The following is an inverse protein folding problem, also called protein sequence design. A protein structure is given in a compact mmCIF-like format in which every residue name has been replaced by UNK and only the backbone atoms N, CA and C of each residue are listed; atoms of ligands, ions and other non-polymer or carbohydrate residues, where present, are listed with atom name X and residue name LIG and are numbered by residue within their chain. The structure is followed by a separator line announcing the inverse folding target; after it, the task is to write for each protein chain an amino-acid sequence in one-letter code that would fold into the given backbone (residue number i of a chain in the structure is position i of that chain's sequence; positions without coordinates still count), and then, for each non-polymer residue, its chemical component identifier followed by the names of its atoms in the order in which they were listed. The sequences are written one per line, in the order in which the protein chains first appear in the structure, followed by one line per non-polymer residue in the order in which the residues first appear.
data_IF_703324801078
#
_entry.id   IF_703324801078
#
_cell.length_a   1.000
_cell.length_b   1.000
_cell.length_c   1.000
_cell.angle_alpha   90.00
_cell.angle_beta   90.00
_cell.angle_gamma   90.00
#
_symmetry.space_group_name_H-M   'P 1'
#
loop_
_entity.id
_entity.type
_entity.pdbx_description
1 polymer ?
#
# COMPACT_ATOMS: atom_id res chain seq x y z
N UNK A 1 -24.29 3.09 6.80
CA UNK A 1 -23.17 1.81 6.36
C UNK A 1 -22.01 1.58 7.13
N UNK A 2 -21.97 0.21 7.05
CA UNK A 2 -21.08 -0.31 7.99
C UNK A 2 -19.64 -0.84 6.67
N UNK A 3 -18.68 -0.48 7.07
CA UNK A 3 -17.53 -0.75 6.36
C UNK A 3 -16.55 -2.29 7.43
N UNK A 4 -16.04 -2.97 6.05
CA UNK A 4 -15.27 -3.65 5.91
C UNK A 4 -14.12 -3.86 6.67
N UNK A 5 -13.47 -4.40 7.47
CA UNK A 5 -12.31 -4.43 8.13
C UNK A 5 -11.12 -5.69 7.36
N UNK A 6 -10.08 -4.89 6.40
CA UNK A 6 -9.43 -5.92 5.80
C UNK A 6 -7.70 -6.34 6.92
N UNK A 7 -7.56 -7.06 7.38
CA UNK A 7 -6.69 -7.58 8.30
C UNK A 7 -5.68 -7.44 7.67
N UNK A 8 -4.39 -6.92 8.46
CA UNK A 8 -3.16 -7.22 8.02
C UNK A 8 -2.45 -8.61 8.09
N UNK A 9 -2.08 -9.25 7.43
CA UNK A 9 -2.03 -10.99 7.49
C UNK A 9 -0.14 -10.83 7.34
N UNK A 10 0.16 -12.19 7.41
CA UNK A 10 1.34 -12.43 6.49
C UNK A 10 1.69 -12.34 5.27
N UNK A 11 0.81 -12.26 4.53
CA UNK A 11 0.74 -12.36 2.92
C UNK A 11 1.42 -10.55 2.99
N UNK A 12 0.07 -10.23 4.01
CA UNK A 12 0.14 -8.31 3.61
C UNK A 12 1.60 -8.18 3.97
N UNK A 13 2.28 -8.39 5.28
CA UNK A 13 3.26 -8.19 5.79
C UNK A 13 4.69 -8.48 4.85
N UNK A 14 4.66 -10.06 3.97
CA UNK A 14 5.70 -10.31 2.74
C UNK A 14 5.72 -8.85 1.83
N UNK A 15 4.41 -9.01 1.43
CA UNK A 15 4.11 -7.88 0.58
C UNK A 15 4.78 -6.20 0.99
N UNK A 16 4.59 -6.45 1.91
CA UNK A 16 5.39 -4.93 2.34
C UNK A 16 6.33 -5.10 2.62
N UNK A 17 7.28 -5.74 3.41
CA UNK A 17 8.76 -6.33 2.92
C UNK A 17 9.56 -6.33 1.65
N UNK A 18 8.79 -6.68 0.49
CA UNK A 18 9.12 -6.57 -0.48
C UNK A 18 9.33 -5.07 -1.03
N UNK A 19 8.49 -4.50 -0.99
CA UNK A 19 7.58 -2.82 -1.41
C UNK A 19 8.81 -2.11 -0.44
N UNK A 20 9.46 -2.68 0.57
CA UNK A 20 10.35 -2.06 1.52
C UNK A 20 11.56 -1.87 0.89
N UNK A 21 11.67 -3.22 0.74
CA UNK A 21 13.08 -3.47 0.04
C UNK A 21 13.47 -3.36 -1.30
N UNK A 22 12.38 -2.64 -2.47
CA UNK A 22 12.90 -1.78 -3.47
C UNK A 22 12.76 -0.79 -3.66
N UNK A 23 12.17 -0.17 -2.27
CA UNK A 23 12.22 1.18 -2.52
C UNK A 23 13.52 2.06 -1.67
N UNK A 24 13.94 1.39 -0.95
CA UNK A 24 15.12 1.66 -0.49
C UNK A 24 16.32 1.38 -1.24
N UNK A 25 16.31 0.60 -1.95
CA UNK A 25 17.05 -0.14 -3.49
C UNK A 25 17.03 1.18 -4.80
N UNK A 26 15.93 2.38 -4.93
CA UNK A 26 15.74 2.82 -5.21
C UNK A 26 16.27 4.53 -4.59
N UNK A 27 17.01 4.59 -3.37
CA UNK A 27 16.74 5.82 -2.61
C UNK A 27 15.83 6.39 -1.63
N UNK A 28 14.49 5.89 -2.04
CA UNK A 28 13.10 6.57 -1.38
C UNK A 28 13.17 5.92 0.05
N UNK A 29 12.99 7.11 0.52
CA UNK A 29 12.23 7.19 2.40
C UNK A 29 11.07 7.01 1.86
N UNK A 30 9.97 5.77 3.01
CA UNK A 30 8.94 5.45 2.68
C UNK A 30 8.39 5.29 4.58
N UNK A 31 7.44 5.98 4.67
CA UNK A 31 7.28 5.36 5.83
C UNK A 31 6.20 4.16 6.21
N UNK A 32 6.48 3.44 7.23
CA UNK A 32 6.37 2.37 7.46
C UNK A 32 5.04 1.60 7.30
N UNK A 33 4.17 2.77 7.70
CA UNK A 33 2.68 2.16 7.70
C UNK A 33 2.17 2.55 6.24
N UNK A 34 2.48 3.04 5.37
CA UNK A 34 2.22 3.39 4.43
C UNK A 34 2.35 2.05 3.56
N UNK A 35 3.99 1.84 3.20
CA UNK A 35 4.00 0.08 3.10
C UNK A 35 3.15 -0.83 3.30
N UNK A 36 2.58 -0.70 4.74
CA UNK A 36 1.86 -1.75 5.61
C UNK A 36 0.23 -1.47 4.82
N UNK A 37 -0.03 -0.70 4.91
CA UNK A 37 -1.05 -0.19 3.68
C UNK A 37 -1.86 -0.73 2.64
N UNK A 38 0.06 -0.54 1.42
CA UNK A 38 0.42 -0.90 0.41
C UNK A 38 -0.15 -2.53 0.42
N UNK A 39 0.21 -3.21 1.19
CA UNK A 39 0.74 -4.48 1.12
C UNK A 39 -0.47 -5.12 1.57
N UNK A 40 -1.69 -4.47 2.35
CA UNK A 40 -3.20 -4.98 2.07
C UNK A 40 -3.93 -5.06 1.04
N UNK A 41 -3.72 -3.34 0.32
CA UNK A 41 -4.14 -3.09 -0.55
C UNK A 41 -3.83 -4.38 -2.25
N UNK A 42 -2.68 -4.45 -2.04
CA UNK A 42 -2.33 -5.26 -3.20
C UNK A 42 -2.76 -7.07 -2.80
N UNK A 43 -2.55 -7.73 -1.69
CA UNK A 43 -2.73 -8.47 -1.09
C UNK A 43 -4.48 -8.54 -1.63
N UNK A 44 -5.34 -7.91 -1.22
CA UNK A 44 -6.90 -7.58 -1.88
C UNK A 44 -7.18 -7.18 -3.21
N UNK A 45 -5.95 -6.89 -3.98
CA UNK A 45 -6.25 -6.45 -5.36
C UNK A 45 -7.32 -4.80 -5.10
N UNK A 46 -7.48 -4.14 -3.79
CA UNK A 46 -8.04 -3.34 -3.72
C UNK A 46 -7.85 -1.93 -4.45
N UNK A 47 -8.89 -1.10 -4.06
CA UNK A 47 -8.32 0.01 -5.04
C UNK A 47 -8.20 1.45 -3.44
N UNK A 48 -7.00 1.69 -3.59
CA UNK A 48 -6.81 3.27 -2.39
C UNK A 48 -7.26 4.36 -2.84
N UNK A 49 -8.14 4.81 -1.41
CA UNK A 49 -8.49 6.09 -1.58
C UNK A 49 -7.60 7.15 -0.41
N UNK A 50 -6.90 7.96 -0.96
CA UNK A 50 -6.36 8.58 -0.27
C UNK A 50 -5.94 9.89 -0.70
N UNK A 51 -6.23 11.17 0.27
CA UNK A 51 -5.38 12.25 0.28
C UNK A 51 -4.05 12.58 -0.10
N UNK A 52 -3.10 11.51 0.24
CA UNK A 52 -1.53 11.39 0.81
C UNK A 52 -1.07 10.69 -0.64
N UNK A 53 -2.05 11.28 -2.09
CA UNK A 53 -1.41 10.16 -3.69
C UNK A 53 0.33 10.12 -3.91
N UNK A 54 0.84 11.09 -3.15
CA UNK A 54 2.44 10.93 -3.52
C UNK A 54 2.86 9.87 -2.81
N UNK A 55 2.61 9.73 -1.96
CA UNK A 55 3.16 8.85 -0.68
C UNK A 55 2.91 7.33 -1.44
N UNK A 56 1.72 7.11 -2.16
CA UNK A 56 1.29 6.01 -2.79
C UNK A 56 1.27 5.82 -4.27
N UNK A 57 2.26 6.33 -4.77
CA UNK A 57 2.24 5.98 -6.11
C UNK A 57 3.62 5.81 -6.06
N UNK A 58 3.35 3.99 -6.30
CA UNK A 58 4.26 2.84 -5.79
C UNK A 58 3.53 1.79 -6.77
N UNK A 59 4.60 1.16 -7.08
CA UNK A 59 4.09 -0.25 -8.73
C UNK A 59 2.65 -0.85 -7.57
N UNK A 60 1.97 -1.62 -8.68
CA UNK A 60 1.21 -2.44 -7.87
C UNK A 60 -0.03 -1.27 -7.02
N UNK A 61 0.15 -0.27 -6.73
CA UNK A 61 -1.12 0.14 -6.15
C UNK A 61 -1.69 0.72 -6.86
N UNK A 62 -3.43 0.49 -6.92
CA UNK A 62 -3.99 1.89 -7.30
C UNK A 62 -4.99 2.28 -6.82
N UNK A 63 -4.90 3.76 -7.26
CA UNK A 63 -5.05 4.97 -6.81
C UNK A 63 -6.83 5.15 -7.09
N UNK A 64 -7.56 5.44 -6.39
CA UNK A 64 -8.77 6.11 -6.44
C UNK A 64 -8.89 7.42 -7.58
N UNK A 65 -9.10 7.63 -8.08
CA UNK A 65 -9.35 9.33 -8.73
C UNK A 65 -10.86 9.22 -8.76
N UNK A 66 -11.36 10.73 -8.81
CA UNK A 66 -12.61 11.40 -8.25
C UNK A 66 -12.71 11.96 -10.31
N UNK A 67 -13.60 11.55 -10.87
CA UNK A 67 -13.90 12.37 -11.85
C UNK A 67 -14.70 13.97 -12.28
#
# INVERSE_FOLDING_TARGET
MRLEVLKFTDKSAELSGRLVAELERKGLVVDFRDVMIAGVVLENNAILYTGNVKHFRIEGVKLYEEE
#
